data_IF_970026121932
#
_entry.id   IF_970026121932
#
_cell.length_a   1.000
_cell.length_b   1.000
_cell.length_c   1.000
_cell.angle_alpha   90.00
_cell.angle_beta   90.00
_cell.angle_gamma   90.00
#
_symmetry.space_group_name_H-M   'P 1'
#
loop_
_entity.id
_entity.type
_entity.pdbx_description
1 polymer ?
#
# COMPACT_ATOMS: atom_id res chain seq x y z
N UNK A 1 -67.67 2.28 -9.24
CA UNK A 1 -67.61 2.17 -10.55
C UNK A 1 -66.95 3.82 -10.85
N UNK A 2 -66.14 4.31 -11.07
CA UNK A 2 -65.12 3.44 -12.42
C UNK A 2 -63.55 4.40 -11.36
N UNK A 3 -62.65 3.45 -11.09
CA UNK A 3 -61.94 3.22 -11.97
C UNK A 3 -61.20 4.42 -12.51
N UNK A 4 -59.54 4.19 -12.34
CA UNK A 4 -58.51 3.05 -12.28
C UNK A 4 -57.30 4.35 -12.70
N UNK A 5 -56.15 4.16 -12.28
CA UNK A 5 -54.48 4.22 -12.70
C UNK A 5 -54.49 4.89 -13.99
N UNK A 6 -53.29 5.55 -14.22
CA UNK A 6 -52.27 5.45 -13.73
C UNK A 6 -51.31 6.37 -14.66
N UNK A 7 -49.89 6.31 -14.46
CA UNK A 7 -48.76 7.35 -15.37
C UNK A 7 -48.32 8.21 -14.28
N UNK A 8 -47.26 8.37 -13.67
CA UNK A 8 -46.32 8.95 -12.73
C UNK A 8 -44.91 7.93 -13.08
N UNK A 9 -44.60 8.08 -14.44
CA UNK A 9 -42.75 7.33 -14.95
C UNK A 9 -42.00 6.84 -13.58
N UNK A 10 -41.74 5.43 -14.03
CA UNK A 10 -41.13 4.93 -13.11
C UNK A 10 -39.39 5.62 -13.81
N UNK A 11 -38.65 6.42 -13.24
CA UNK A 11 -37.34 6.76 -13.87
C UNK A 11 -36.26 5.19 -12.94
N UNK A 12 -36.64 4.15 -14.02
CA UNK A 12 -35.71 3.19 -13.66
C UNK A 12 -34.44 4.13 -14.48
N UNK A 13 -33.59 5.16 -13.33
CA UNK A 13 -32.20 5.20 -13.32
C UNK A 13 -31.16 3.29 -13.71
N UNK A 14 -31.03 3.08 -14.83
CA UNK A 14 -30.12 2.13 -15.08
C UNK A 14 -29.07 2.73 -14.75
N UNK A 15 -28.41 2.65 -12.67
CA UNK A 15 -27.22 2.76 -11.98
C UNK A 15 -26.23 1.79 -12.30
N UNK A 16 -25.43 2.18 -13.30
CA UNK A 16 -24.60 1.20 -14.01
C UNK A 16 -23.99 1.03 -12.42
N UNK A 17 -23.66 -0.75 -12.62
CA UNK A 17 -23.14 -0.71 -11.19
C UNK A 17 -22.04 -0.66 -10.83
N UNK A 18 -22.10 0.05 -9.59
CA UNK A 18 -20.72 0.74 -9.15
C UNK A 18 -19.32 -0.14 -9.35
N UNK A 19 -19.38 -1.54 -9.55
CA UNK A 19 -18.57 -2.86 -9.46
C UNK A 19 -18.69 -3.74 -10.74
N UNK A 20 -18.47 -3.51 -11.33
CA UNK A 20 -18.87 -4.84 -12.64
C UNK A 20 -19.20 -6.01 -11.94
N UNK A 21 -20.04 -7.13 -12.72
CA UNK A 21 -20.17 -8.59 -11.96
C UNK A 21 -18.55 -9.93 -12.48
N UNK A 22 -17.80 -9.22 -13.11
CA UNK A 22 -16.47 -9.62 -12.77
C UNK A 22 -15.65 -8.86 -12.00
N UNK A 23 -15.52 -7.95 -11.72
CA UNK A 23 -15.10 -7.56 -10.78
C UNK A 23 -15.18 -7.88 -8.98
N UNK A 24 -16.79 -7.37 -9.06
CA UNK A 24 -17.27 -8.92 -8.00
C UNK A 24 -16.62 -10.34 -7.65
N UNK A 25 -16.95 -10.91 -8.70
CA UNK A 25 -16.28 -12.24 -8.91
C UNK A 25 -15.01 -12.22 -8.38
N UNK A 26 -14.35 -11.40 -9.03
CA UNK A 26 -12.73 -11.48 -8.94
C UNK A 26 -12.59 -11.38 -7.44
N UNK A 27 -12.99 -10.70 -6.69
CA UNK A 27 -12.79 -9.78 -5.00
C UNK A 27 -13.77 -10.71 -4.10
N UNK A 28 -14.43 -11.75 -4.99
CA UNK A 28 -14.96 -13.05 -3.85
C UNK A 28 -13.67 -13.79 -4.19
N UNK A 29 -13.27 -14.20 -5.22
CA UNK A 29 -12.32 -15.45 -5.25
C UNK A 29 -10.70 -14.91 -4.44
N UNK A 30 -10.69 -13.77 -4.22
CA UNK A 30 -9.52 -13.24 -3.25
C UNK A 30 -9.67 -13.72 -1.77
N UNK A 31 -11.58 -13.52 -1.78
CA UNK A 31 -11.60 -13.50 -0.31
C UNK A 31 -11.56 -14.95 -0.17
N UNK A 32 -11.94 -15.82 -0.65
CA UNK A 32 -11.97 -17.22 -0.45
C UNK A 32 -10.31 -17.63 -0.41
N UNK A 33 -9.51 -17.27 -1.55
CA UNK A 33 -8.16 -17.78 -1.15
C UNK A 33 -7.13 -16.84 0.43
N UNK A 34 -7.66 -15.66 0.93
CA UNK A 34 -7.23 -15.39 2.16
C UNK A 34 -7.53 -16.43 3.19
N UNK A 35 -9.54 -16.69 3.17
CA UNK A 35 -9.34 -17.40 4.11
C UNK A 35 -8.94 -18.53 4.12
N UNK A 36 -9.46 -19.40 3.10
CA UNK A 36 -8.68 -20.90 2.76
C UNK A 36 -7.09 -20.87 3.53
N UNK A 37 -5.71 -19.82 3.51
CA UNK A 37 -4.71 -19.91 4.07
C UNK A 37 -4.65 -19.13 4.83
N UNK A 38 -5.48 -18.54 5.48
CA UNK A 38 -5.42 -18.82 7.05
C UNK A 38 -5.68 -19.70 7.75
N UNK A 39 -7.07 -20.09 7.48
CA UNK A 39 -7.35 -21.75 7.92
C UNK A 39 -6.25 -22.99 7.28
N UNK A 40 -5.55 -22.84 6.77
CA UNK A 40 -4.88 -23.97 6.53
C UNK A 40 -3.39 -23.42 7.32
N UNK A 41 -3.21 -22.54 7.63
CA UNK A 41 -2.18 -21.78 8.10
C UNK A 41 -2.31 -22.30 9.56
N UNK A 42 -3.24 -21.56 10.03
CA UNK A 42 -3.97 -22.38 11.67
C UNK A 42 -3.90 -23.78 12.03
N UNK A 43 -4.59 -24.63 10.84
CA UNK A 43 -4.03 -26.59 11.48
C UNK A 43 -2.72 -26.71 11.07
N UNK A 44 -1.78 -26.21 10.04
CA UNK A 44 -0.22 -26.13 10.33
C UNK A 44 0.31 -25.50 11.56
N UNK A 45 -0.12 -24.92 12.16
CA UNK A 45 0.09 -23.98 13.20
C UNK A 45 0.24 -24.91 14.60
N UNK A 46 -1.54 -25.89 14.31
CA UNK A 46 -1.96 -26.69 15.82
C UNK A 46 -0.63 -27.95 15.60
N UNK A 47 -0.75 -28.33 14.09
CA UNK A 47 -0.01 -29.76 13.85
C UNK A 47 1.60 -29.32 14.40
N UNK A 48 2.21 -28.22 14.41
CA UNK A 48 3.66 -28.13 14.61
C UNK A 48 4.55 -28.00 13.52
N UNK A 49 3.41 -27.60 12.47
CA UNK A 49 4.31 -27.38 10.90
C UNK A 49 5.31 -26.17 10.38
N UNK A 50 5.63 -25.76 11.14
CA UNK A 50 5.61 -24.16 11.41
C UNK A 50 6.63 -23.42 10.16
N UNK A 51 6.72 -24.33 9.60
CA UNK A 51 7.24 -23.66 7.85
C UNK A 51 5.99 -23.90 7.04
N UNK A 52 5.74 -24.82 7.19
CA UNK A 52 4.22 -24.74 6.49
C UNK A 52 2.96 -23.67 6.61
N UNK A 53 2.57 -23.43 8.41
CA UNK A 53 2.04 -22.35 8.73
C UNK A 53 3.00 -21.19 7.90
N UNK A 54 4.02 -20.68 8.35
CA UNK A 54 4.43 -19.72 8.12
C UNK A 54 4.47 -19.33 6.37
N UNK A 55 4.59 -20.21 4.98
CA UNK A 55 3.81 -20.23 4.18
C UNK A 55 2.52 -19.63 3.88
N UNK A 56 1.61 -20.42 4.37
CA UNK A 56 -0.19 -20.29 4.23
C UNK A 56 -0.33 -18.54 4.85
N UNK A 57 0.50 -18.45 6.36
CA UNK A 57 0.13 -16.77 6.25
C UNK A 57 0.83 -15.65 6.08
N UNK A 58 1.72 -15.81 4.82
CA UNK A 58 2.28 -15.35 4.02
C UNK A 58 1.64 -15.03 2.84
N UNK A 59 0.82 -16.23 2.09
CA UNK A 59 -0.05 -16.48 1.23
C UNK A 59 -1.58 -15.61 1.22
N UNK A 60 -1.61 -15.58 2.42
CA UNK A 60 -2.84 -14.81 3.28
C UNK A 60 -2.65 -13.23 3.32
N UNK A 61 -1.19 -13.25 3.71
CA UNK A 61 -1.14 -11.69 3.74
C UNK A 61 -1.14 -10.92 2.14
N UNK A 62 -0.84 -11.79 1.27
CA UNK A 62 -0.74 -11.29 -0.06
C UNK A 62 -2.18 -11.10 -0.94
N UNK A 63 -3.33 -11.92 0.09
CA UNK A 63 -4.49 -11.62 -0.49
C UNK A 63 -4.94 -10.83 0.59
N UNK A 64 -4.28 -10.31 1.85
CA UNK A 64 -4.86 -9.27 2.43
C UNK A 64 -4.86 -7.79 1.73
N UNK A 65 -3.41 -7.98 0.88
CA UNK A 65 -2.68 -6.67 0.44
C UNK A 65 -3.98 -6.34 -1.13
N UNK A 66 -3.44 -8.00 -1.84
CA UNK A 66 -4.87 -7.73 -3.03
C UNK A 66 -6.37 -6.60 -2.73
N UNK A 67 -6.94 -7.09 -1.54
CA UNK A 67 -8.10 -6.71 -1.43
C UNK A 67 -8.18 -5.23 -0.88
N UNK A 68 -6.75 -4.93 0.34
CA UNK A 68 -6.58 -3.34 0.11
C UNK A 68 -6.34 -2.57 -0.88
N UNK A 69 -5.79 -3.07 -2.07
CA UNK A 69 -5.68 -2.29 -3.03
C UNK A 69 -7.02 -1.64 -3.75
N UNK A 70 -7.70 -3.14 -4.21
CA UNK A 70 -8.60 -2.91 -4.38
C UNK A 70 -9.95 -2.38 -3.60
N UNK A 71 -9.85 -2.21 -2.00
CA UNK A 71 -10.81 -1.41 -1.20
C UNK A 71 -10.35 0.37 -1.56
N UNK A 72 -9.57 0.68 -1.87
CA UNK A 72 -8.74 1.97 -1.66
C UNK A 72 -9.04 2.34 -2.90
N UNK A 73 -8.77 1.90 -3.82
CA UNK A 73 -9.64 1.89 -5.47
C UNK A 73 -11.34 2.67 -5.38
N UNK A 74 -11.57 1.68 -4.93
CA UNK A 74 -13.23 1.40 -5.39
C UNK A 74 -13.55 3.22 -3.77
N UNK A 75 -12.82 3.20 -3.38
CA UNK A 75 -13.35 4.38 -1.80
C UNK A 75 -12.69 5.36 -2.87
N UNK A 76 -12.28 5.66 -3.75
CA UNK A 76 -11.50 7.26 -4.18
C UNK A 76 -12.54 7.36 -5.54
N UNK A 77 -12.99 6.32 -5.99
CA UNK A 77 -13.73 5.71 -7.30
C UNK A 77 -15.21 6.33 -6.71
N UNK A 78 -15.72 6.27 -5.41
CA UNK A 78 -17.01 6.08 -5.11
C UNK A 78 -17.17 7.19 -3.69
N UNK A 79 -16.38 7.69 -3.38
CA UNK A 79 -15.96 9.15 -2.99
C UNK A 79 -17.03 10.41 -3.23
N UNK A 80 -17.62 10.64 -2.81
CA UNK A 80 -19.09 11.84 -2.73
C UNK A 80 -18.31 13.23 -2.87
N UNK A 81 -16.75 13.40 -1.93
CA UNK A 81 -16.27 14.80 -2.05
C UNK A 81 -14.99 14.32 -2.36
N UNK A 82 -13.88 15.59 -2.70
CA UNK A 82 -12.70 15.98 -2.54
C UNK A 82 -12.49 15.67 -1.51
N UNK A 83 -12.84 16.35 -0.21
CA UNK A 83 -12.49 15.93 1.16
C UNK A 83 -11.89 14.72 1.53
N UNK A 84 -13.20 13.91 1.36
CA UNK A 84 -13.22 12.39 1.42
C UNK A 84 -11.75 11.63 0.64
N UNK A 85 -11.57 12.14 -0.30
CA UNK A 85 -10.09 11.79 -0.85
C UNK A 85 -9.45 12.06 -0.28
N UNK A 86 -9.20 13.64 -0.17
CA UNK A 86 -7.67 14.24 0.56
C UNK A 86 -8.02 13.58 1.49
N UNK A 87 -8.66 13.36 2.63
CA UNK A 87 -8.74 12.88 3.98
C UNK A 87 -7.98 11.33 4.12
N UNK A 88 -8.65 10.57 2.89
CA UNK A 88 -7.46 9.03 2.19
C UNK A 88 -5.92 9.25 1.99
N UNK A 89 -5.89 10.45 1.59
CA UNK A 89 -4.48 10.58 0.32
C UNK A 89 -3.44 10.88 1.80
N UNK A 90 -4.29 11.55 2.99
CA UNK A 90 -3.15 12.43 4.41
C UNK A 90 -3.37 11.41 4.84
N UNK A 91 -4.64 10.49 5.27
CA UNK A 91 -3.71 8.92 5.85
C UNK A 91 -3.19 7.88 5.54
N UNK A 92 -2.89 8.17 4.27
CA UNK A 92 -1.69 7.16 3.41
C UNK A 92 -0.23 7.77 3.38
N UNK A 93 -0.39 9.07 3.25
CA UNK A 93 0.93 9.86 3.06
C UNK A 93 1.52 9.88 4.78
N UNK A 94 0.55 10.03 5.74
CA UNK A 94 1.15 9.95 7.33
C UNK A 94 1.55 8.68 7.28
N UNK A 95 0.85 7.62 6.89
CA UNK A 95 1.47 6.08 7.38
C UNK A 95 2.57 6.10 6.42
N UNK A 96 3.15 6.58 5.33
CA UNK A 96 4.18 6.77 4.55
C UNK A 96 5.50 7.28 5.18
N UNK A 97 4.82 8.87 5.67
CA UNK A 97 5.79 9.62 6.41
C UNK A 97 6.46 9.03 8.08
N UNK A 98 5.40 8.07 8.75
CA UNK A 98 5.51 7.15 9.66
C UNK A 98 6.84 6.38 9.27
N UNK A 99 6.70 5.41 8.08
CA UNK A 99 7.73 4.56 7.97
C UNK A 99 8.89 5.14 7.57
N UNK A 100 8.71 6.37 7.37
CA UNK A 100 10.60 6.74 6.91
C UNK A 100 11.11 7.40 8.24
N UNK A 101 10.29 7.70 8.79
CA UNK A 101 10.51 8.24 10.39
C UNK A 101 10.95 7.36 11.12
N UNK A 102 11.02 5.76 11.06
CA UNK A 102 11.34 5.10 11.11
C UNK A 102 12.77 4.63 10.55
N UNK A 103 12.78 4.59 9.40
CA UNK A 103 14.38 4.37 9.31
C UNK A 103 15.28 5.06 9.49
N UNK A 104 14.92 6.66 10.20
CA UNK A 104 15.92 7.73 10.35
C UNK A 104 16.00 7.12 12.08
N UNK A 105 14.99 6.61 12.84
CA UNK A 105 14.67 5.83 14.28
C UNK A 105 15.83 4.42 13.97
N UNK A 106 15.68 3.34 13.35
CA UNK A 106 16.60 2.52 13.23
C UNK A 106 18.06 2.82 13.25
N UNK A 107 18.15 3.46 12.10
CA UNK A 107 19.48 4.36 11.78
C UNK A 107 20.51 4.91 12.74
N UNK A 108 19.43 5.61 13.52
CA UNK A 108 20.06 6.34 14.65
C UNK A 108 19.99 5.41 15.81
N UNK A 109 19.68 4.11 15.90
CA UNK A 109 20.33 3.36 16.95
C UNK A 109 21.20 2.54 16.55
N UNK A 110 21.06 1.94 15.33
CA UNK A 110 22.45 1.21 14.64
C UNK A 110 23.52 2.25 14.45
N UNK A 111 23.76 3.33 14.90
CA UNK A 111 24.67 3.66 15.31
C UNK A 111 25.00 4.18 16.54
N UNK A 112 24.25 4.29 17.74
CA UNK A 112 24.48 4.33 19.20
C UNK A 112 25.02 3.31 20.21
N UNK A 113 23.98 2.08 19.60
CA UNK A 113 23.78 0.56 20.43
C UNK A 113 25.15 -0.17 20.10
N UNK A 114 25.86 0.23 20.59
CA UNK A 114 27.25 -1.11 20.63
C UNK A 114 27.11 -1.79 21.39
N UNK A 115 26.89 -3.43 20.70
CA UNK A 115 26.37 -4.86 20.89
C UNK A 115 24.91 -5.32 20.10
N UNK A 116 24.33 -5.13 19.76
CA UNK A 116 23.47 -5.40 19.00
C UNK A 116 23.80 -5.89 17.56
N UNK A 117 23.32 -6.94 16.85
CA UNK A 117 24.02 -7.41 15.62
C UNK A 117 23.50 -6.46 14.70
N UNK A 118 24.34 -5.61 14.20
CA UNK A 118 23.94 -4.95 13.20
C UNK A 118 23.19 -5.55 12.19
N UNK A 119 23.50 -6.85 11.69
CA UNK A 119 22.53 -7.67 10.89
C UNK A 119 20.98 -7.35 10.83
N UNK A 120 20.73 -7.36 12.68
CA UNK A 120 18.90 -7.57 12.90
C UNK A 120 18.51 -6.46 12.49
N UNK A 121 19.24 -5.03 12.77
CA UNK A 121 18.77 -3.91 12.47
C UNK A 121 18.70 -3.40 11.11
N UNK A 122 19.54 -4.14 10.52
CA UNK A 122 19.35 -3.88 8.81
C UNK A 122 18.14 -4.50 8.25
N UNK A 123 17.80 -6.06 9.11
CA UNK A 123 16.75 -6.64 8.14
C UNK A 123 15.34 -6.22 9.00
N UNK A 124 15.19 -5.14 10.43
CA UNK A 124 14.68 -4.31 10.18
C UNK A 124 13.95 -3.21 9.63
N UNK A 125 14.89 -2.74 9.26
CA UNK A 125 15.27 -1.58 8.10
C UNK A 125 14.58 -1.89 6.61
N UNK A 126 15.05 -3.15 6.32
CA UNK A 126 14.81 -3.34 4.86
C UNK A 126 13.18 -3.94 5.24
N UNK A 127 12.46 -4.57 6.01
CA UNK A 127 10.92 -4.83 5.96
C UNK A 127 10.38 -3.33 6.17
N UNK A 128 10.48 -2.61 6.76
CA UNK A 128 10.37 -1.24 6.85
C UNK A 128 10.14 -0.58 5.54
N UNK A 129 11.11 -0.50 4.96
CA UNK A 129 11.35 -0.36 2.95
C UNK A 129 10.28 -1.23 2.20
N UNK A 130 10.05 -2.31 2.78
CA UNK A 130 9.25 -2.96 1.97
C UNK A 130 7.91 -2.54 2.01
N UNK A 131 7.68 -2.71 3.37
CA UNK A 131 6.43 -1.80 3.67
C UNK A 131 5.93 -0.46 3.12
N UNK A 132 6.96 0.24 3.13
CA UNK A 132 6.65 1.56 2.28
C UNK A 132 6.28 1.91 0.95
N UNK A 133 7.77 0.34 0.21
CA UNK A 133 7.38 0.33 -1.06
C UNK A 133 5.53 0.05 -1.58
N UNK A 134 5.33 -0.74 -0.40
CA UNK A 134 4.05 -1.42 -0.84
C UNK A 134 2.82 -0.47 -0.71
N UNK A 135 3.31 0.64 0.16
CA UNK A 135 2.33 2.03 0.21
C UNK A 135 2.24 2.64 -1.38
N UNK A 136 3.60 3.06 -1.39
CA UNK A 136 3.98 3.37 -2.75
C UNK A 136 3.36 2.95 -4.23
N UNK A 137 3.53 1.32 -3.91
CA UNK A 137 2.53 1.19 -5.39
C UNK A 137 0.63 1.36 -5.02
N UNK A 138 0.32 1.44 -3.30
CA UNK A 138 -0.89 1.72 -3.40
C UNK A 138 -1.24 2.77 -3.97
N UNK A 139 -0.56 4.20 -3.54
CA UNK A 139 -0.71 5.30 -4.10
C UNK A 139 -0.63 6.22 -5.53
N UNK A 140 0.50 4.97 -6.46
CA UNK A 140 0.84 4.88 -8.15
C UNK A 140 -0.81 5.25 -8.42
N UNK A 141 -1.23 3.86 -8.49
CA UNK A 141 -2.86 3.85 -9.47
C UNK A 141 -3.40 4.88 -8.98
N UNK A 142 -3.69 5.89 -7.70
CA UNK A 142 -4.50 6.73 -7.55
C UNK A 142 -3.71 8.16 -7.90
N UNK A 143 -2.63 8.23 -8.05
CA UNK A 143 -1.86 9.21 -9.11
C UNK A 143 -2.20 9.54 -10.55
N UNK A 144 -2.47 8.17 -10.40
CA UNK A 144 -2.66 8.14 -12.23
C UNK A 144 -3.60 8.51 -12.48
N UNK A 145 -4.56 8.10 -12.08
CA UNK A 145 -6.53 8.18 -11.71
C UNK A 145 -7.10 8.96 -11.86
N UNK A 146 -6.70 10.00 -10.53
CA UNK A 146 -7.11 11.44 -10.42
C UNK A 146 -6.87 12.55 -11.08
N UNK A 147 -8.17 13.04 -11.23
CA UNK A 147 -7.82 14.45 -12.13
C UNK A 147 -7.87 15.54 -11.50
N UNK A 148 -8.05 15.23 -10.06
CA UNK A 148 -8.10 16.18 -8.84
C UNK A 148 -6.50 17.04 -8.96
N UNK A 149 -6.25 17.98 -8.78
CA UNK A 149 -5.01 18.64 -9.06
C UNK A 149 -4.47 18.87 -7.68
N UNK A 150 -5.23 18.79 -7.03
CA UNK A 150 -4.41 19.19 -5.36
C UNK A 150 -4.38 17.69 -4.75
N UNK A 151 -4.85 16.73 -4.77
CA UNK A 151 -4.81 15.82 -4.56
C UNK A 151 -3.22 15.09 -5.48
N UNK A 152 -3.13 15.24 -6.79
CA UNK A 152 -2.42 14.87 -7.46
C UNK A 152 -0.74 15.34 -6.77
N UNK A 153 -0.61 16.70 -6.20
CA UNK A 153 0.30 17.56 -6.12
C UNK A 153 0.53 16.83 -4.65
N UNK A 154 -0.64 16.66 -3.74
CA UNK A 154 -0.19 15.89 -2.45
C UNK A 154 0.98 14.70 -2.54
N UNK A 155 0.32 13.83 -3.79
CA UNK A 155 0.78 12.42 -3.82
C UNK A 155 1.99 12.51 -4.43
N UNK A 156 2.21 13.58 -5.11
CA UNK A 156 3.80 13.91 -5.86
C UNK A 156 4.59 14.30 -4.80
N UNK A 157 4.41 15.13 -3.88
CA UNK A 157 5.12 16.02 -2.52
C UNK A 157 5.39 14.49 -1.98
N UNK A 158 4.45 13.81 -1.50
CA UNK A 158 4.96 12.79 -0.38
C UNK A 158 5.58 11.53 -1.20
N UNK A 159 5.49 11.52 -2.34
CA UNK A 159 6.70 10.61 -3.13
C UNK A 159 7.62 10.75 -3.54
N UNK A 160 7.93 12.38 -3.58
CA UNK A 160 9.22 12.79 -4.00
C UNK A 160 10.40 12.74 -2.33
N UNK A 161 9.39 13.19 -1.31
CA UNK A 161 10.30 12.82 0.14
C UNK A 161 10.51 11.74 0.60
N UNK A 162 9.57 10.91 0.10
CA UNK A 162 9.63 9.60 0.23
C UNK A 162 11.25 8.88 -0.85
N UNK A 163 11.21 9.26 -1.79
CA UNK A 163 12.09 8.86 -2.86
C UNK A 163 13.55 9.38 -2.40
N UNK A 164 13.57 11.01 -1.57
CA UNK A 164 14.94 11.70 -1.16
C UNK A 164 14.63 10.55 0.36
N UNK A 165 14.31 10.50 1.31
CA UNK A 165 14.24 9.46 2.18
C UNK A 165 15.20 8.15 1.79
N UNK A 166 15.23 7.48 0.97
CA UNK A 166 15.48 6.36 0.38
C UNK A 166 16.76 6.71 0.05
N UNK A 167 17.23 8.01 -0.81
CA UNK A 167 18.39 7.86 -1.40
C UNK A 167 19.34 8.43 0.42
N UNK A 168 18.52 9.37 1.30
CA UNK A 168 19.64 9.77 2.14
C UNK A 168 19.54 8.60 2.84
N UNK A 169 19.17 7.17 3.36
CA UNK A 169 19.32 5.93 3.91
C UNK A 169 20.38 4.89 2.89
N UNK A 170 20.28 4.70 1.54
CA UNK A 170 21.22 4.30 0.99
C UNK A 170 22.82 4.96 0.82
N UNK A 171 22.94 6.48 1.02
CA UNK A 171 24.05 7.27 1.21
C UNK A 171 24.68 7.34 2.34
N UNK A 172 23.75 7.00 3.51
CA UNK A 172 23.98 6.96 5.15
C UNK A 172 24.73 5.43 5.49
N UNK A 173 23.95 3.61 4.86
CA UNK A 173 24.54 3.12 4.85
C UNK A 173 25.83 2.60 4.75
N UNK A 174 26.20 3.43 3.19
CA UNK A 174 26.98 3.38 2.24
C UNK A 174 28.33 3.80 3.12
N UNK A 175 28.16 5.10 3.47
CA UNK A 175 29.07 5.88 4.89
C UNK A 175 29.37 5.40 5.77
N UNK A 176 28.56 4.23 6.19
CA UNK A 176 29.23 2.93 7.89
C UNK A 176 29.87 1.90 7.32
N UNK A 177 29.97 1.67 5.94
CA UNK A 177 30.49 0.37 5.45
C UNK A 177 29.39 -0.77 5.40
N UNK A 178 28.14 -0.10 5.18
CA UNK A 178 27.44 -1.29 5.23
C UNK A 178 26.37 -1.22 3.93
N UNK A 179 26.01 -2.13 3.33
CA UNK A 179 25.07 -2.07 1.92
C UNK A 179 23.72 -2.44 2.37
N UNK A 180 22.67 -2.12 1.89
CA UNK A 180 21.50 -2.91 1.60
C UNK A 180 21.06 -2.87 0.42
N UNK A 181 21.02 -4.23 -0.18
CA UNK A 181 20.90 -4.43 -1.85
C UNK A 181 19.22 -4.43 -1.48
N UNK A 182 18.31 -4.55 -0.51
CA UNK A 182 16.92 -3.79 -0.76
C UNK A 182 16.66 -2.78 -0.81
N UNK A 183 18.00 -1.70 0.16
CA UNK A 183 17.59 -0.29 0.07
C UNK A 183 17.84 0.34 -1.74
N UNK A 184 18.95 -0.31 -2.45
CA UNK A 184 19.13 -0.25 -3.36
C UNK A 184 18.40 -0.75 -5.11
N UNK A 185 17.82 -1.76 -4.10
CA UNK A 185 16.57 -2.33 -5.38
C UNK A 185 15.24 -1.52 -4.98
N UNK A 186 14.62 -1.02 -3.78
CA UNK A 186 13.68 0.00 -3.91
C UNK A 186 14.27 1.47 -4.72
N UNK A 187 14.96 2.06 -4.24
CA UNK A 187 15.65 2.73 -4.70
C UNK A 187 15.76 2.96 -6.08
N UNK A 188 16.19 2.01 -6.67
CA UNK A 188 16.49 2.09 -8.29
C UNK A 188 14.77 1.55 -9.06
N UNK A 189 14.05 0.61 -8.42
CA UNK A 189 12.28 0.24 -8.64
C UNK A 189 11.75 1.77 -8.37
N UNK A 190 11.90 2.88 -7.81
CA UNK A 190 11.26 4.22 -7.66
C UNK A 190 11.60 5.30 -8.57
N UNK A 191 12.95 4.88 -8.94
CA UNK A 191 13.82 5.58 -10.22
C UNK A 191 13.35 5.50 -11.40
N UNK A 192 12.78 3.63 -11.91
CA UNK A 192 12.42 3.50 -13.02
C UNK A 192 10.68 3.46 -12.87
N UNK A 193 10.47 3.72 -12.24
CA UNK A 193 8.64 4.27 -12.01
C UNK A 193 8.62 5.68 -11.91
N UNK A 194 9.63 6.31 -12.17
CA UNK A 194 9.51 8.01 -12.40
C UNK A 194 9.22 8.68 -11.29
N UNK A 195 9.41 8.14 -10.42
CA UNK A 195 8.77 8.80 -8.71
C UNK A 195 9.87 9.96 -8.18
N UNK A 196 10.42 10.30 -8.97
CA UNK A 196 11.51 11.18 -8.28
C UNK A 196 11.05 12.92 -8.80
N UNK A 197 9.91 13.47 -7.95
CA UNK A 197 9.43 14.43 -8.28
C UNK A 197 10.40 15.60 -8.81
N UNK A 198 11.24 15.45 -7.35
CA UNK A 198 11.85 16.96 -6.87
C UNK A 198 13.23 17.31 -8.14
N UNK A 199 13.62 16.52 -9.20
CA UNK A 199 14.36 16.34 -10.39
C UNK A 199 13.93 17.02 -11.45
N UNK A 200 12.46 17.35 -11.19
CA UNK A 200 11.52 17.57 -12.19
C UNK A 200 11.37 19.16 -12.37
N UNK A 201 12.67 19.80 -12.32
CA UNK A 201 12.20 21.76 -12.73
C UNK A 201 13.25 21.44 -14.24
#
# INVERSE_FOLDING_TARGET
>A
MVDNMTNGESVTGDEEPLVSESEGESTRSILERYQRSTKEADLSLYSGEYQQAMAHYYDASQSADDMCERFLALLIKTSASAAQKTLLVEVLSWRLRYYTSQYDYHLAVAQTLAGLPREEWLARLETILVLSQTLVTKLTPILKSTKDLGIRSRIESVLGDWVLGIRNLVSNLRSWGMASAQASRVLEWALDNDLDFHTRD
#
